data_IF_166003571799
#
_entry.id   IF_166003571799
#
_cell.length_a   1.000
_cell.length_b   1.000
_cell.length_c   1.000
_cell.angle_alpha   90.00
_cell.angle_beta   90.00
_cell.angle_gamma   90.00
#
_symmetry.space_group_name_H-M   'P 1'
#
loop_
_entity.id
_entity.type
_entity.pdbx_description
1 polymer ?
#
# COMPACT_ATOMS: atom_id res chain seq x y z
N UNK A 1 23.39 -2.32 5.13
CA UNK A 1 23.37 -1.00 4.90
C UNK A 1 24.16 -0.45 5.28
N UNK A 2 24.54 -1.08 6.55
CA UNK A 2 25.58 -0.59 7.10
C UNK A 2 27.23 -0.26 6.44
N UNK A 3 27.71 -1.47 6.39
CA UNK A 3 28.24 -1.21 5.24
C UNK A 3 29.02 -0.08 4.10
N UNK A 4 27.66 0.04 3.88
CA UNK A 4 27.56 1.68 2.40
C UNK A 4 28.13 2.84 2.92
N UNK A 5 27.47 3.14 4.58
CA UNK A 5 27.17 4.17 5.09
C UNK A 5 28.41 4.24 5.85
N UNK A 6 29.07 3.22 5.96
CA UNK A 6 30.65 3.46 7.04
C UNK A 6 31.65 3.64 6.10
N UNK A 7 31.31 2.98 4.08
CA UNK A 7 32.54 3.47 3.72
C UNK A 7 32.32 4.82 3.18
N UNK A 8 30.95 5.71 2.93
CA UNK A 8 31.05 6.76 2.47
C UNK A 8 31.53 7.89 3.79
N UNK A 9 31.06 7.60 5.25
CA UNK A 9 31.63 8.21 6.06
C UNK A 9 32.91 7.97 6.16
N UNK A 10 33.92 7.05 6.10
CA UNK A 10 35.67 6.86 5.40
C UNK A 10 36.08 7.82 4.53
N UNK A 11 35.55 7.96 3.45
CA UNK A 11 35.37 8.61 2.24
C UNK A 11 35.70 10.07 2.64
N UNK A 12 33.93 10.82 3.29
CA UNK A 12 34.02 11.90 3.83
C UNK A 12 34.46 12.44 4.83
N UNK A 13 35.50 11.62 6.14
CA UNK A 13 36.37 11.83 7.12
C UNK A 13 37.67 12.29 5.97
N UNK A 14 38.14 11.21 5.67
CA UNK A 14 39.33 11.23 4.51
C UNK A 14 38.98 12.69 3.70
N UNK A 15 38.32 12.96 3.07
CA UNK A 15 37.95 14.29 2.18
C UNK A 15 38.53 15.55 3.36
N UNK A 16 37.71 15.39 4.18
CA UNK A 16 37.76 16.60 5.53
C UNK A 16 38.96 16.67 5.75
N UNK A 17 39.94 15.52 5.96
CA UNK A 17 41.13 15.86 6.79
C UNK A 17 42.12 16.29 5.73
N UNK A 18 42.13 15.73 4.22
CA UNK A 18 42.87 16.72 3.70
C UNK A 18 42.95 17.71 3.23
N UNK A 19 41.54 18.29 3.21
CA UNK A 19 41.39 19.58 2.79
C UNK A 19 41.42 20.44 3.92
N UNK A 20 40.91 19.86 5.23
CA UNK A 20 41.75 20.81 6.07
C UNK A 20 43.27 20.84 6.39
N UNK A 21 44.58 20.23 5.57
CA UNK A 21 45.60 19.73 5.62
C UNK A 21 46.39 20.79 4.34
N UNK A 22 45.36 20.61 3.36
CA UNK A 22 45.64 21.27 2.18
C UNK A 22 44.08 21.41 1.28
N UNK A 23 43.82 22.77 1.21
CA UNK A 23 42.71 23.46 0.67
C UNK A 23 42.67 23.49 -1.03
N UNK A 24 43.64 23.37 -1.60
CA UNK A 24 43.95 23.43 -3.04
C UNK A 24 44.15 21.66 -3.37
N UNK A 25 44.11 20.69 -2.52
CA UNK A 25 44.05 19.48 -2.49
C UNK A 25 42.84 18.98 -3.27
N UNK A 26 41.46 19.43 -3.34
CA UNK A 26 40.16 19.30 -4.19
C UNK A 26 40.17 19.62 -5.50
N UNK A 27 40.86 20.53 -5.56
CA UNK A 27 41.68 21.47 -7.21
C UNK A 27 42.11 20.47 -8.31
N UNK A 28 42.48 19.37 -7.83
CA UNK A 28 43.60 18.80 -8.43
C UNK A 28 42.52 16.95 -8.47
N UNK A 29 42.52 17.02 -9.75
CA UNK A 29 41.61 15.79 -10.22
C UNK A 29 42.01 14.08 -9.95
N UNK A 30 43.51 14.46 -10.05
CA UNK A 30 44.48 13.02 -10.13
C UNK A 30 44.21 12.54 -8.71
N UNK A 31 44.14 13.69 -7.21
CA UNK A 31 44.17 13.04 -6.10
C UNK A 31 42.49 13.05 -5.57
N UNK A 32 41.55 14.49 -5.93
CA UNK A 32 40.29 13.84 -5.38
C UNK A 32 38.96 14.03 -6.67
N UNK A 33 39.19 12.39 -6.70
CA UNK A 33 37.77 11.96 -7.75
C UNK A 33 36.64 12.06 -7.39
N UNK A 34 36.21 13.00 -7.45
CA UNK A 34 35.21 14.44 -7.56
C UNK A 34 34.11 13.41 -8.16
N UNK A 35 33.84 13.00 -9.37
CA UNK A 35 32.80 11.74 -9.79
C UNK A 35 32.86 10.32 -9.01
N UNK A 36 33.40 9.75 -8.38
CA UNK A 36 33.76 8.67 -7.86
C UNK A 36 32.78 8.74 -6.35
N UNK A 37 33.38 9.89 -6.02
CA UNK A 37 32.54 10.63 -4.43
C UNK A 37 31.07 11.27 -4.73
N UNK A 38 30.64 11.15 -5.73
CA UNK A 38 29.52 11.83 -6.41
C UNK A 38 28.80 10.66 -6.47
N UNK A 39 29.49 9.92 -7.46
CA UNK A 39 28.18 8.82 -7.42
C UNK A 39 28.14 7.68 -6.45
N UNK A 40 28.88 7.53 -5.28
CA UNK A 40 28.51 7.12 -3.92
C UNK A 40 27.58 7.48 -3.47
N UNK A 41 27.49 9.00 -3.20
CA UNK A 41 26.24 9.87 -2.56
C UNK A 41 25.20 9.01 -3.30
N UNK A 42 25.12 9.33 -4.94
CA UNK A 42 24.44 8.95 -5.11
C UNK A 42 23.38 7.58 -5.82
N UNK A 43 24.41 6.62 -5.03
CA UNK A 43 24.49 4.74 -5.16
C UNK A 43 23.82 5.31 -3.50
N UNK A 44 24.04 5.74 -2.84
CA UNK A 44 23.63 5.42 -0.93
C UNK A 44 21.87 6.18 -1.25
N UNK A 45 22.06 7.35 -1.64
CA UNK A 45 20.51 7.74 -1.71
C UNK A 45 19.51 6.88 -2.61
N UNK A 46 19.99 6.08 -3.68
CA UNK A 46 19.25 5.33 -4.08
C UNK A 46 18.98 4.01 -3.81
N UNK A 47 19.56 3.65 -3.11
CA UNK A 47 19.34 2.61 -2.33
C UNK A 47 18.65 2.46 -0.93
N UNK A 48 18.58 4.06 -0.24
CA UNK A 48 17.86 4.71 0.89
C UNK A 48 16.35 4.77 -0.03
N UNK A 49 16.54 4.99 -1.01
CA UNK A 49 14.85 5.55 -1.71
C UNK A 49 14.43 3.97 -1.68
N UNK A 50 15.02 2.99 -2.39
CA UNK A 50 14.62 1.62 -3.05
C UNK A 50 13.93 0.92 -1.27
N UNK A 51 15.06 1.19 0.18
CA UNK A 51 14.45 0.37 0.98
C UNK A 51 13.17 0.88 1.33
N UNK A 52 13.68 2.22 1.50
CA UNK A 52 12.30 2.76 2.27
C UNK A 52 10.47 2.60 1.31
N UNK A 53 10.93 2.75 -0.21
CA UNK A 53 9.99 2.30 -0.69
C UNK A 53 9.33 0.92 -0.29
N UNK A 54 10.77 -0.01 -0.62
CA UNK A 54 9.54 -1.25 0.17
C UNK A 54 9.67 -1.29 1.83
N UNK A 55 10.15 -0.85 2.30
CA UNK A 55 9.23 -0.88 4.00
C UNK A 55 8.01 -0.11 3.83
N UNK A 56 7.74 0.63 3.03
CA UNK A 56 6.11 1.29 2.61
C UNK A 56 5.31 0.16 2.52
N UNK A 57 5.92 -0.38 1.24
CA UNK A 57 5.26 -1.64 0.66
C UNK A 57 4.66 -2.51 1.53
N UNK A 58 5.70 -3.10 2.45
CA UNK A 58 5.42 -4.16 3.29
C UNK A 58 4.65 -3.58 4.87
N UNK A 59 4.80 -2.10 5.28
CA UNK A 59 3.84 -1.63 6.09
C UNK A 59 2.22 -1.78 5.35
N UNK A 60 2.42 -0.97 4.27
CA UNK A 60 0.94 -1.07 3.78
C UNK A 60 0.25 -2.22 3.50
N UNK A 61 0.69 -3.51 3.12
CA UNK A 61 0.58 -4.98 3.20
C UNK A 61 0.34 -5.52 4.46
N UNK A 62 0.68 -4.59 5.41
CA UNK A 62 0.08 -5.23 6.55
C UNK A 62 -1.32 -4.58 7.28
N UNK A 63 -1.07 -3.32 7.17
CA UNK A 63 -2.16 -2.47 7.62
C UNK A 63 -3.36 -2.42 6.64
N UNK A 64 -3.52 -3.11 5.27
CA UNK A 64 -4.15 -2.82 4.39
C UNK A 64 -4.95 -4.59 4.42
N UNK A 65 -6.57 -4.48 5.10
CA UNK A 65 -7.19 -5.68 4.77
C UNK A 65 -7.09 -6.07 3.39
N UNK A 66 -7.11 -7.78 3.38
CA UNK A 66 -6.88 -8.12 1.78
C UNK A 66 -8.62 -7.67 1.44
N UNK A 67 -8.65 -6.85 0.22
CA UNK A 67 -9.33 -6.92 -0.61
C UNK A 67 -9.88 -7.57 -1.45
N UNK A 68 -10.90 -8.49 -1.40
CA UNK A 68 -11.54 -8.79 -2.71
C UNK A 68 -12.17 -8.39 -3.24
N UNK A 69 -11.28 -8.07 -4.83
CA UNK A 69 -12.49 -6.61 -5.61
C UNK A 69 -13.21 -7.30 -6.38
N UNK A 70 -13.47 -8.55 -6.71
CA UNK A 70 -14.98 -8.90 -7.40
C UNK A 70 -15.84 -8.90 -6.29
N UNK A 71 -15.79 -8.79 -4.64
CA UNK A 71 -16.79 -8.67 -4.09
C UNK A 71 -17.28 -7.09 -4.03
N UNK A 72 -15.99 -6.29 -3.44
CA UNK A 72 -16.11 -4.90 -4.25
C UNK A 72 -16.98 -4.16 -5.40
N UNK A 73 -17.12 -5.02 -6.37
CA UNK A 73 -17.90 -4.84 -7.98
C UNK A 73 -19.11 -5.11 -7.65
N UNK A 74 -19.12 -6.01 -7.29
CA UNK A 74 -20.57 -6.87 -7.00
C UNK A 74 -21.54 -6.05 -5.90
N UNK A 75 -20.40 -4.98 -4.65
CA UNK A 75 -21.57 -3.85 -3.81
C UNK A 75 -21.68 -2.61 -4.97
N UNK A 76 -20.99 -2.55 -5.99
CA UNK A 76 -20.76 -1.39 -6.84
C UNK A 76 -22.59 -1.39 -7.31
N UNK A 77 -22.79 -2.72 -7.85
CA UNK A 77 -24.04 -2.96 -8.64
C UNK A 77 -24.88 -2.51 -8.28
N UNK A 78 -24.83 -2.57 -6.21
CA UNK A 78 -26.22 -1.82 -5.65
C UNK A 78 -26.29 -0.46 -5.48
N UNK A 79 -27.32 0.21 -5.78
CA UNK A 79 -27.13 1.76 -6.01
C UNK A 79 -27.06 2.14 -4.34
N UNK A 80 -27.67 1.88 -3.78
CA UNK A 80 -27.24 2.36 -2.24
C UNK A 80 -25.96 2.15 -1.48
N UNK A 81 -25.12 1.29 -2.02
CA UNK A 81 -23.84 1.06 -1.48
C UNK A 81 -22.20 2.12 -2.75
N UNK A 82 -23.08 2.43 -3.52
CA UNK A 82 -22.38 2.95 -4.49
C UNK A 82 -21.52 4.31 -4.03
N UNK A 83 -21.86 5.15 -3.14
CA UNK A 83 -21.14 6.17 -2.50
C UNK A 83 -19.94 5.43 -1.96
N UNK A 84 -20.12 4.63 -0.82
CA UNK A 84 -19.74 3.77 -0.10
C UNK A 84 -17.93 3.16 -1.05
N UNK A 85 -18.64 2.52 -2.21
CA UNK A 85 -17.40 2.39 -3.00
C UNK A 85 -16.35 2.96 -3.72
N UNK A 86 -16.98 4.10 -3.92
CA UNK A 86 -16.51 5.57 -4.65
C UNK A 86 -16.15 5.74 -3.27
N UNK A 87 -16.42 6.05 -2.07
CA UNK A 87 -15.46 6.45 -1.15
C UNK A 87 -13.85 5.38 -0.93
N UNK A 88 -13.77 4.32 -1.12
CA UNK A 88 -13.24 3.28 -0.66
C UNK A 88 -12.08 3.53 -1.81
N UNK A 89 -12.68 3.65 -3.16
CA UNK A 89 -12.02 3.84 -4.56
C UNK A 89 -10.75 4.97 -4.12
N UNK A 90 -11.43 5.99 -3.87
CA UNK A 90 -10.49 7.40 -3.67
C UNK A 90 -10.42 7.15 -2.61
N UNK A 91 -10.13 6.42 -1.43
CA UNK A 91 -8.48 6.46 -0.23
C UNK A 91 -7.89 5.88 -1.03
N UNK A 92 -8.04 4.26 -1.51
CA UNK A 92 -7.51 3.40 -1.85
C UNK A 92 -6.26 3.88 -3.30
N UNK A 93 -6.78 5.18 -3.81
CA UNK A 93 -5.76 5.68 -4.78
C UNK A 93 -5.44 6.65 -4.23
N UNK A 94 -5.63 7.64 -3.09
CA UNK A 94 -4.86 8.49 -2.39
C UNK A 94 -3.63 7.63 -1.49
N UNK A 95 -3.94 6.38 -0.92
CA UNK A 95 -2.68 5.60 -0.84
C UNK A 95 -1.44 5.27 -1.75
N UNK A 96 -2.38 4.80 -2.75
CA UNK A 96 -1.32 4.32 -3.95
C UNK A 96 -0.32 5.61 -4.50
N UNK A 97 -0.97 6.40 -4.46
CA UNK A 97 -0.61 7.90 -5.00
C UNK A 97 1.30 8.21 -3.97
N UNK A 98 1.35 7.45 -3.07
CA UNK A 98 2.12 7.34 -1.74
C UNK A 98 3.38 6.93 -2.21
N UNK A 99 4.30 7.37 -2.60
CA UNK A 99 5.66 6.30 -2.74
C UNK A 99 6.37 6.08 -1.61
N UNK A 100 6.13 6.80 -0.26
CA UNK A 100 6.29 6.45 1.17
C UNK A 100 6.52 8.50 1.78
N UNK A 101 5.86 8.43 2.93
CA UNK A 101 6.01 9.28 3.88
C UNK A 101 7.33 10.04 4.11
N UNK A 102 7.99 11.60 3.44
CA UNK A 102 8.89 12.22 3.89
C UNK A 102 8.94 12.74 5.10
N UNK A 103 8.19 12.68 6.50
CA UNK A 103 7.90 13.26 7.25
C UNK A 103 6.68 12.61 8.48
N UNK A 104 6.89 12.94 9.28
CA UNK A 104 5.79 12.48 10.29
C UNK A 104 4.47 12.88 9.94
N UNK A 105 4.06 14.25 9.80
CA UNK A 105 3.00 14.66 8.97
C UNK A 105 2.38 13.76 7.79
N UNK A 106 3.29 13.73 6.60
CA UNK A 106 2.67 12.67 5.74
C UNK A 106 2.40 11.17 6.36
N UNK A 107 2.83 11.00 7.19
CA UNK A 107 2.42 9.54 7.74
C UNK A 107 1.42 9.20 8.61
N UNK A 108 1.38 10.15 9.70
CA UNK A 108 0.00 9.96 10.44
C UNK A 108 -1.67 10.83 9.48
N UNK A 109 -1.22 11.39 8.19
CA UNK A 109 -1.98 11.53 6.90
C UNK A 109 -2.14 10.50 6.40
N UNK A 110 -1.29 9.68 6.20
CA UNK A 110 -1.81 8.23 5.38
C UNK A 110 -2.57 7.19 6.64
N UNK A 111 -2.52 6.79 7.73
CA UNK A 111 -2.91 5.95 8.99
C UNK A 111 -4.26 6.54 9.04
N UNK A 112 -4.58 8.34 8.93
CA UNK A 112 -5.59 8.43 9.16
C UNK A 112 -6.50 8.09 8.11
N UNK A 113 -5.97 8.12 6.84
CA UNK A 113 -6.29 7.48 5.11
C UNK A 113 -6.79 5.94 5.09
N UNK A 114 -5.97 5.22 5.92
CA UNK A 114 -5.90 3.65 6.38
C UNK A 114 -7.22 3.53 7.05
N UNK A 115 -7.35 4.23 8.12
CA UNK A 115 -8.59 4.02 9.40
C UNK A 115 -9.84 4.79 8.25
N UNK A 116 -9.34 5.49 7.82
CA UNK A 116 -11.20 5.91 7.15
C UNK A 116 -11.50 4.80 6.01
N UNK A 117 -10.39 4.59 5.39
CA UNK A 117 -10.52 3.41 4.68
C UNK A 117 -11.43 1.65 5.29
N UNK A 118 -10.62 1.62 6.36
CA UNK A 118 -11.08 0.69 7.24
C UNK A 118 -12.37 0.57 7.61
N UNK A 119 -12.54 2.23 8.50
CA UNK A 119 -14.30 2.31 8.29
C UNK A 119 -15.55 2.17 7.70
N UNK A 120 -14.83 2.73 6.08
CA UNK A 120 -15.57 2.56 5.05
C UNK A 120 -16.25 1.11 4.81
N UNK A 121 -14.92 0.03 5.22
CA UNK A 121 -15.13 -1.19 4.73
C UNK A 121 -16.18 -2.15 5.70
N UNK A 122 -15.87 -1.62 7.03
CA UNK A 122 -16.75 -2.10 7.93
C UNK A 122 -18.39 -1.27 7.89
N UNK A 123 -18.32 -0.35 7.24
CA UNK A 123 -20.07 -0.09 7.10
C UNK A 123 -20.97 -0.53 5.54
N UNK A 124 -19.79 -1.49 5.36
CA UNK A 124 -20.69 -2.18 4.03
C UNK A 124 -21.38 -3.29 4.82
N UNK A 125 -20.85 -3.99 5.99
CA UNK A 125 -21.14 -5.13 6.94
C UNK A 125 -22.61 -4.34 7.67
N UNK A 126 -23.07 -3.64 8.11
CA UNK A 126 -23.77 -2.92 9.50
C UNK A 126 -25.02 -2.74 9.11
N UNK A 127 -25.67 -2.21 7.68
CA UNK A 127 -26.93 -1.47 8.32
C UNK A 127 -27.83 -1.87 6.69
N UNK A 128 -27.16 -2.27 5.60
CA UNK A 128 -28.09 -2.54 4.36
C UNK A 128 -28.10 -4.37 4.07
N UNK A 129 -26.81 -5.16 4.29
CA UNK A 129 -27.13 -6.37 3.29
C UNK A 129 -27.53 -7.19 4.97
N UNK A 130 -28.67 -8.38 4.75
CA UNK A 130 -28.94 -9.24 5.63
C UNK A 130 -27.68 -10.49 5.94
N UNK A 131 -27.66 -10.18 6.90
CA UNK A 131 -25.99 -11.06 7.82
C UNK A 131 -26.20 -12.61 7.56
N UNK A 132 -26.70 -13.02 7.03
CA UNK A 132 -26.60 -14.49 6.12
C UNK A 132 -25.97 -14.07 4.51
N UNK A 133 -26.61 -13.41 4.19
CA UNK A 133 -25.87 -12.72 2.64
C UNK A 133 -24.49 -12.26 3.19
N UNK A 134 -23.94 -11.29 4.04
CA UNK A 134 -22.61 -10.60 4.43
C UNK A 134 -21.63 -11.86 4.36
N UNK A 135 -22.51 -13.10 5.40
CA UNK A 135 -20.99 -14.26 5.83
C UNK A 135 -21.14 -14.97 4.43
N UNK A 136 -22.31 -15.47 3.66
CA UNK A 136 -21.83 -15.57 2.00
C UNK A 136 -20.73 -14.88 1.18
N UNK A 137 -21.26 -13.57 1.29
CA UNK A 137 -20.18 -12.78 0.50
C UNK A 137 -18.55 -13.03 0.87
N UNK A 138 -18.61 -12.59 2.32
CA UNK A 138 -17.33 -12.66 3.21
C UNK A 138 -16.66 -14.07 2.75
N UNK A 139 -17.54 -15.25 2.93
CA UNK A 139 -16.73 -16.55 2.67
C UNK A 139 -16.16 -16.51 1.34
N UNK A 140 -17.16 -16.36 -0.11
CA UNK A 140 -16.78 -16.24 -0.93
C UNK A 140 -15.44 -15.42 -1.65
N UNK A 141 -15.41 -14.13 -0.91
CA UNK A 141 -14.34 -13.21 -0.54
C UNK A 141 -13.13 -13.86 -0.35
N UNK A 142 -13.04 -14.59 0.70
CA UNK A 142 -11.48 -15.09 1.29
C UNK A 142 -11.18 -16.39 0.47
N UNK A 143 -11.88 -17.70 0.20
CA UNK A 143 -11.68 -18.77 -0.37
C UNK A 143 -12.84 -19.53 -0.76
N UNK A 144 -13.43 -18.78 -1.22
CA UNK A 144 -14.95 -19.46 -1.66
C UNK A 144 -15.94 -19.96 0.04
N UNK A 145 -16.95 -19.89 -0.56
CA UNK A 145 -17.93 -20.26 0.44
C UNK A 145 -18.54 -21.82 -0.11
N UNK A 146 -18.41 -22.46 1.05
CA UNK A 146 -19.29 -23.71 0.91
C UNK A 146 -20.63 -23.33 0.49
N UNK A 147 -21.45 -24.40 -0.06
CA UNK A 147 -22.83 -24.64 -0.77
C UNK A 147 -23.76 -24.47 0.23
N UNK A 148 -23.66 -25.05 1.53
CA UNK A 148 -24.64 -24.48 2.85
C UNK A 148 -25.01 -22.83 2.97
N UNK A 149 -23.82 -21.81 2.59
CA UNK A 149 -24.00 -20.60 2.38
C UNK A 149 -24.86 -20.15 1.55
N UNK A 150 -25.16 -20.97 0.67
CA UNK A 150 -26.20 -20.49 -0.46
C UNK A 150 -27.65 -20.88 -0.04
N UNK A 151 -27.81 -20.00 1.11
CA UNK A 151 -29.05 -20.49 1.64
C UNK A 151 -30.13 -20.22 0.51
N UNK A 152 -31.43 -20.13 0.97
CA UNK A 152 -32.70 -19.64 -0.21
C UNK A 152 -32.44 -17.76 0.13
N UNK A 153 -32.84 -17.37 1.44
CA UNK A 153 -32.89 -16.26 1.43
C UNK A 153 -31.54 -15.77 0.88
N UNK A 154 -30.14 -15.76 0.89
CA UNK A 154 -29.24 -15.64 -0.04
C UNK A 154 -29.23 -15.24 -1.47
N UNK A 155 -29.66 -16.39 -2.30
CA UNK A 155 -29.99 -16.59 -3.30
C UNK A 155 -31.08 -15.72 -4.07
N UNK A 156 -32.31 -15.55 -3.30
CA UNK A 156 -33.38 -14.44 -3.25
C UNK A 156 -32.73 -12.93 -3.36
N UNK A 157 -31.92 -12.38 -2.19
CA UNK A 157 -31.19 -11.27 -2.13
C UNK A 157 -30.24 -11.06 -3.45
N UNK A 158 -29.41 -12.02 -3.95
CA UNK A 158 -28.83 -11.87 -4.92
C UNK A 158 -29.51 -11.66 -6.38
N UNK A 159 -30.52 -11.77 -6.25
CA UNK A 159 -31.65 -11.99 -7.70
C UNK A 159 -32.17 -10.80 -7.96
N UNK A 160 -33.22 -10.47 -6.68
CA UNK A 160 -33.83 -8.83 -6.23
C UNK A 160 -32.51 -8.07 -6.41
N UNK A 161 -31.25 -8.14 -6.20
CA UNK A 161 -30.31 -6.75 -6.10
C UNK A 161 -29.20 -7.43 -7.83
N UNK A 162 -29.79 -8.05 -8.59
CA UNK A 162 -29.36 -8.33 -10.00
C UNK A 162 -28.03 -9.00 -10.05
N UNK A 163 -27.45 -9.60 -8.72
CA UNK A 163 -26.07 -10.04 -8.56
C UNK A 163 -25.92 -11.18 -8.90
N UNK A 164 -26.88 -12.25 -8.93
CA UNK A 164 -26.57 -13.46 -9.20
C UNK A 164 -25.93 -14.21 -10.11
N UNK A 165 -25.86 -13.15 -11.26
CA UNK A 165 -25.19 -13.20 -12.50
C UNK A 165 -23.77 -13.09 -12.81
N UNK A 166 -23.68 -12.30 -11.84
CA UNK A 166 -21.87 -11.80 -11.49
C UNK A 166 -21.29 -12.70 -10.99
N UNK A 167 -21.87 -13.56 -10.15
CA UNK A 167 -21.49 -14.83 -9.41
C UNK A 167 -21.13 -16.12 -10.21
N UNK A 168 -19.95 -16.83 -9.88
CA UNK A 168 -19.74 -18.22 -10.88
C UNK A 168 -19.42 -19.39 -9.23
N UNK A 169 -19.55 -20.54 -9.85
CA UNK A 169 -19.33 -21.74 -8.93
C UNK A 169 -18.15 -22.17 -9.34
N UNK A 170 -16.77 -22.50 -8.74
CA UNK A 170 -15.90 -22.72 -9.03
C UNK A 170 -15.61 -24.24 -8.28
N UNK A 171 -15.03 -25.37 -8.82
CA UNK A 171 -15.35 -26.34 -8.35
C UNK A 171 -13.74 -26.75 -8.18
N UNK A 172 -13.20 -27.16 -7.00
CA UNK A 172 -12.03 -27.30 -6.11
C UNK A 172 -11.67 -28.83 -6.22
#
# INVERSE_FOLDING_TARGET
>A
MNQKVDNLLTIITSIKENFQTNPEWILNSNTFKSTDFLSKIENLKNTLKQNLSQAWKNYLAQQLRSRNKEVLKIFAEIESLKPTIQRIDTLDRQIQEIEFPKNSEEFDRVDKIIEQLNQSLDSLSSDKIPQNVQNFLKAAAHQGATLDLLTPEVKEWLIEHRLAQSLRIRLT
#
